data_IF_609414463238
#
_entry.id   IF_609414463238
#
_cell.length_a   1.000
_cell.length_b   1.000
_cell.length_c   1.000
_cell.angle_alpha   90.00
_cell.angle_beta   90.00
_cell.angle_gamma   90.00
#
_symmetry.space_group_name_H-M   'P 1'
#
loop_
_entity.id
_entity.type
_entity.pdbx_description
1 polymer ?
#
# COMPACT_ATOMS: atom_id res chain seq x y z
N UNK A 1 12.52 18.80 -4.27
CA UNK A 1 12.04 17.38 -5.40
C UNK A 1 12.34 15.85 -5.75
N UNK A 2 12.29 14.82 -5.10
CA UNK A 2 12.83 14.05 -5.57
C UNK A 2 12.45 13.31 -4.13
N UNK A 3 11.54 11.98 -4.33
CA UNK A 3 11.61 10.61 -5.17
C UNK A 3 10.50 10.61 -6.18
N UNK A 4 11.28 10.60 -7.34
CA UNK A 4 9.64 10.02 -8.42
C UNK A 4 9.11 8.58 -7.96
N UNK A 5 8.23 8.46 -7.66
CA UNK A 5 7.26 7.52 -7.19
C UNK A 5 6.43 7.33 -8.43
N UNK A 6 7.43 6.45 -9.32
CA UNK A 6 6.54 5.74 -10.65
C UNK A 6 5.39 5.07 -10.20
N UNK A 7 4.75 5.04 -9.10
CA UNK A 7 3.90 4.08 -8.64
C UNK A 7 2.55 5.04 -7.75
N UNK A 8 3.09 6.50 -7.24
CA UNK A 8 2.56 6.71 -6.28
C UNK A 8 0.73 7.39 -6.53
N UNK A 9 0.51 7.50 -8.19
CA UNK A 9 -0.80 7.51 -8.62
C UNK A 9 -1.34 6.24 -8.72
N UNK A 10 -0.63 5.53 -8.74
CA UNK A 10 -1.24 4.01 -9.10
C UNK A 10 -1.73 3.57 -7.91
N UNK A 11 -0.80 4.09 -6.38
CA UNK A 11 -1.72 4.18 -4.87
C UNK A 11 -2.78 4.13 -5.12
N UNK A 12 -3.11 5.61 -5.63
CA UNK A 12 -4.66 5.79 -5.29
C UNK A 12 -5.64 4.76 -5.98
N UNK A 13 -5.42 4.45 -6.77
CA UNK A 13 -6.11 3.09 -7.52
C UNK A 13 -6.14 1.97 -6.65
N UNK A 14 -4.56 1.47 -6.14
CA UNK A 14 -5.68 0.45 -4.80
C UNK A 14 -6.24 1.26 -3.84
N UNK A 15 -6.24 2.59 -3.38
CA UNK A 15 -7.21 2.89 -2.54
C UNK A 15 -8.60 2.96 -2.64
N UNK A 16 -9.06 3.06 -3.94
CA UNK A 16 -10.48 3.12 -4.61
C UNK A 16 -11.43 1.58 -4.66
N UNK A 17 -10.25 1.02 -4.77
CA UNK A 17 -10.27 -0.10 -5.90
C UNK A 17 -10.30 -1.12 -5.12
N UNK A 18 -9.38 -1.22 -4.20
CA UNK A 18 -8.64 -2.39 -3.41
C UNK A 18 -7.45 -3.57 -3.83
N UNK A 19 -7.45 -3.12 -5.25
CA UNK A 19 -6.44 -4.16 -6.27
C UNK A 19 -5.45 -3.12 -7.76
N UNK A 20 -4.69 -3.64 -7.58
CA UNK A 20 -4.18 -2.68 -8.40
C UNK A 20 -3.20 -3.50 -9.12
N UNK A 21 -3.38 -4.16 -10.62
CA UNK A 21 -1.87 -4.67 -11.37
C UNK A 21 -0.75 -4.36 -11.11
N UNK A 22 -0.69 -3.00 -11.40
CA UNK A 22 0.67 -2.62 -10.77
C UNK A 22 1.57 -3.18 -9.62
N UNK A 23 0.74 -3.54 -8.57
CA UNK A 23 1.43 -4.15 -7.38
C UNK A 23 1.15 -5.05 -7.17
N UNK A 24 2.33 -6.28 -6.53
CA UNK A 24 2.65 -7.25 -5.85
C UNK A 24 2.35 -7.51 -4.86
N UNK A 25 1.15 -7.70 -4.79
CA UNK A 25 1.15 -7.92 -3.08
C UNK A 25 1.49 -9.14 -2.06
N UNK A 26 2.82 -9.19 -1.61
CA UNK A 26 3.00 -9.74 -0.66
C UNK A 26 2.88 -10.43 0.65
N UNK A 27 1.80 -9.83 1.05
CA UNK A 27 0.93 -10.54 2.02
C UNK A 27 0.55 -9.28 3.13
N UNK A 28 -0.56 -9.73 3.92
CA UNK A 28 -1.21 -8.92 4.69
C UNK A 28 -0.89 -9.78 5.79
N UNK A 29 -0.50 -8.99 7.11
CA UNK A 29 -0.12 -9.55 8.11
C UNK A 29 -1.36 -8.97 9.00
N UNK A 30 -2.44 -9.46 9.93
CA UNK A 30 -2.69 -8.85 11.17
C UNK A 30 -1.46 -8.50 12.36
N UNK A 31 -2.10 -6.97 12.79
CA UNK A 31 -1.58 -6.70 14.28
C UNK A 31 -2.79 -6.20 15.15
N UNK A 32 -2.68 -6.21 16.70
CA UNK A 32 -3.67 -5.80 17.08
C UNK A 32 -3.80 -4.23 16.82
N UNK A 33 -5.23 -4.60 16.45
CA UNK A 33 -6.09 -3.16 16.17
C UNK A 33 -5.47 -2.86 14.28
N UNK A 34 -4.91 -3.06 13.56
CA UNK A 34 -4.14 -3.42 12.14
C UNK A 34 -4.35 -4.37 11.61
N UNK A 35 -4.38 -4.02 10.34
CA UNK A 35 -4.29 -5.14 9.04
C UNK A 35 -2.75 -4.73 8.20
N UNK A 36 -1.42 -4.63 7.99
CA UNK A 36 -0.78 -4.06 7.72
C UNK A 36 -0.10 -5.26 6.18
N UNK A 37 -0.54 -4.58 5.31
CA UNK A 37 0.14 -5.24 3.96
C UNK A 37 0.74 -4.65 2.92
N UNK A 38 2.06 -5.17 2.60
CA UNK A 38 2.85 -5.02 2.19
C UNK A 38 2.85 -5.33 0.46
N UNK A 39 2.97 -4.18 -0.33
CA UNK A 39 2.71 -3.92 -1.75
C UNK A 39 4.20 -4.00 -2.24
N UNK A 40 4.53 -4.01 -3.52
CA UNK A 40 5.28 -4.15 -4.49
C UNK A 40 4.93 -3.24 -5.83
N UNK A 41 5.92 -2.09 -6.25
CA UNK A 41 5.59 -1.50 -7.66
C UNK A 41 6.71 -2.49 -8.30
N UNK A 42 5.48 -3.10 -9.47
CA UNK A 42 6.17 -4.07 -10.67
C UNK A 42 7.40 -2.77 -11.31
N UNK A 43 6.65 -1.61 -11.57
CA UNK A 43 7.17 -0.77 -12.68
C UNK A 43 8.49 0.26 -11.92
N UNK A 44 8.71 0.19 -10.79
CA UNK A 44 9.74 0.74 -10.32
C UNK A 44 10.85 0.20 -8.95
N UNK A 45 10.16 -1.37 -8.70
CA UNK A 45 10.42 -2.12 -7.64
C UNK A 45 9.94 -1.65 -6.28
N UNK A 46 9.49 0.28 -6.09
CA UNK A 46 9.75 0.34 -4.59
C UNK A 46 8.21 -0.29 -3.62
N UNK A 47 8.60 -0.47 -2.48
CA UNK A 47 8.08 -1.20 -1.70
C UNK A 47 7.55 -0.50 -0.73
N UNK A 48 6.03 -0.58 -0.51
CA UNK A 48 4.63 0.22 0.11
C UNK A 48 4.16 -0.64 1.10
N UNK A 49 3.69 -0.05 2.58
CA UNK A 49 3.16 -0.81 3.46
C UNK A 49 2.03 0.26 3.21
N UNK A 50 0.66 -0.58 3.40
CA UNK A 50 -0.85 -0.36 3.28
C UNK A 50 -1.25 -0.56 5.01
N UNK A 51 -1.50 0.44 6.18
CA UNK A 51 -2.29 0.08 7.11
C UNK A 51 -3.60 0.42 7.20
N UNK A 52 -4.10 -0.77 7.32
CA UNK A 52 -5.99 -0.84 7.79
C UNK A 52 -5.78 -0.64 9.28
N UNK A 53 -6.69 -0.04 9.70
CA UNK A 53 -7.31 -0.11 11.27
C UNK A 53 -8.13 -0.78 10.82
N UNK A 54 -8.39 -1.68 12.13
CA UNK A 54 -9.11 -3.02 12.32
C UNK A 54 -10.53 -2.66 12.84
N UNK A 55 -10.67 -1.39 13.76
CA UNK A 55 -11.82 -0.90 14.39
C UNK A 55 -12.60 0.19 13.31
N UNK A 56 -11.83 0.94 12.82
CA UNK A 56 -12.09 2.03 11.98
C UNK A 56 -11.50 1.39 10.25
N UNK A 57 -12.46 0.39 9.78
CA UNK A 57 -12.25 -0.03 8.30
C UNK A 57 -12.02 1.22 6.90
N UNK A 58 -12.62 2.03 7.59
CA UNK A 58 -12.40 3.48 6.72
C UNK A 58 -11.27 4.18 6.01
N UNK A 59 -10.00 3.89 7.39
CA UNK A 59 -8.99 4.60 7.40
C UNK A 59 -7.80 3.93 7.03
N UNK A 60 -7.32 3.94 6.41
CA UNK A 60 -6.21 3.39 5.45
C UNK A 60 -5.33 4.27 5.55
N UNK A 61 -3.70 3.89 5.92
CA UNK A 61 -2.27 4.67 5.81
C UNK A 61 -1.64 4.13 5.40
N UNK A 62 -0.71 4.96 4.08
CA UNK A 62 -0.20 3.97 3.73
C UNK A 62 1.56 5.31 3.92
N UNK A 63 2.69 4.33 3.63
CA UNK A 63 4.00 4.40 3.63
C UNK A 63 4.72 3.50 2.76
N UNK A 64 5.86 4.64 1.97
CA UNK A 64 7.09 3.84 1.95
C UNK A 64 7.88 3.35 2.19
N UNK A 65 8.28 1.84 2.33
CA UNK A 65 9.16 1.21 2.99
C UNK A 65 10.34 1.69 1.92
N UNK A 66 11.48 2.61 2.41
CA UNK A 66 12.55 3.21 2.78
C UNK A 66 13.78 1.93 2.60
#
# INVERSE_FOLDING_TARGET
MGIGDCCSEAMKEVEDLGLSDKFIKHGTQGVPGKLVTAYECKECGHNWTQELDTEEPDRHMWYPQD
#
